data_IF_191367146751
#
_entry.id   IF_191367146751
#
_cell.length_a   1.000
_cell.length_b   1.000
_cell.length_c   1.000
_cell.angle_alpha   90.00
_cell.angle_beta   90.00
_cell.angle_gamma   90.00
#
_symmetry.space_group_name_H-M   'P 1'
#
loop_
_entity.id
_entity.type
_entity.pdbx_description
1 polymer ?
#
# COMPACT_ATOMS: atom_id res chain seq x y z
N UNK A 1 -20.31 6.00 -13.90
CA UNK A 1 -20.17 4.76 -13.35
C UNK A 1 -19.75 4.81 -12.35
N UNK A 2 -19.66 4.34 -10.80
CA UNK A 2 -18.94 4.72 -9.96
C UNK A 2 -17.95 3.47 -10.29
N UNK A 3 -16.75 4.33 -10.39
CA UNK A 3 -15.32 3.48 -10.06
C UNK A 3 -15.87 2.69 -8.74
N UNK A 4 -15.54 1.80 -8.89
CA UNK A 4 -14.86 0.75 -7.50
C UNK A 4 -14.23 1.73 -6.56
N UNK A 5 -14.84 2.07 -5.51
CA UNK A 5 -14.10 3.10 -4.58
C UNK A 5 -12.76 3.32 -4.10
N UNK A 6 -12.35 4.18 -4.64
CA UNK A 6 -10.85 3.98 -5.18
C UNK A 6 -10.41 4.46 -3.46
N UNK A 7 -11.61 5.13 -2.29
CA UNK A 7 -11.52 4.72 -1.25
C UNK A 7 -11.13 3.68 -0.29
N UNK A 8 -12.18 2.24 -0.81
CA UNK A 8 -11.92 1.44 -0.17
C UNK A 8 -10.74 0.61 -0.84
N UNK A 9 -10.35 0.78 -2.28
CA UNK A 9 -9.08 0.00 -2.82
C UNK A 9 -8.18 0.62 -1.93
N UNK A 10 -7.67 1.41 -1.43
CA UNK A 10 -7.18 2.68 -0.80
C UNK A 10 -6.77 1.94 0.66
N UNK A 11 -7.60 1.86 1.40
CA UNK A 11 -7.54 1.34 2.51
C UNK A 11 -7.55 -0.45 2.45
N UNK A 12 -8.28 -1.04 1.38
CA UNK A 12 -7.22 -2.31 1.09
C UNK A 12 -6.03 -2.08 1.21
N UNK A 13 -5.16 -1.18 0.26
CA UNK A 13 -3.30 -1.35 -0.31
C UNK A 13 -2.79 -0.77 1.82
N UNK A 14 -3.30 0.05 2.21
CA UNK A 14 -2.83 0.77 3.80
C UNK A 14 -2.74 -0.78 4.47
N UNK A 15 -4.19 -1.27 4.83
CA UNK A 15 -4.28 -3.00 5.47
C UNK A 15 -3.21 -3.99 4.70
N UNK A 16 -3.04 -4.03 3.64
CA UNK A 16 -2.20 -5.03 2.64
C UNK A 16 -0.63 -4.67 2.90
N UNK A 17 -0.30 -3.57 2.71
CA UNK A 17 1.27 -3.08 3.19
C UNK A 17 1.27 -2.77 4.85
N UNK A 18 0.58 -2.51 5.95
CA UNK A 18 1.16 -2.33 6.89
C UNK A 18 0.84 -3.88 7.40
N UNK A 19 0.43 -5.13 7.55
CA UNK A 19 0.37 -6.44 7.09
C UNK A 19 1.84 -6.75 6.58
N UNK A 20 1.68 -6.55 5.16
CA UNK A 20 2.63 -6.99 4.18
C UNK A 20 4.30 -6.58 5.22
N UNK A 21 4.77 -5.35 4.54
CA UNK A 21 5.65 -4.52 5.06
C UNK A 21 5.60 -4.50 6.27
N UNK A 22 5.17 -4.02 7.38
CA UNK A 22 4.51 -4.18 8.48
C UNK A 22 5.77 -5.01 9.88
N UNK A 23 5.29 -6.20 8.85
CA UNK A 23 5.60 -7.77 9.79
C UNK A 23 5.66 -9.05 9.03
N UNK A 24 4.22 -9.18 8.02
CA UNK A 24 4.41 -10.53 7.03
C UNK A 24 5.45 -11.03 6.20
N UNK A 25 5.60 -9.90 5.41
CA UNK A 25 6.99 -10.51 3.98
C UNK A 25 7.98 -10.17 4.82
N UNK A 26 8.22 -9.09 5.72
CA UNK A 26 9.50 -8.45 5.54
C UNK A 26 10.32 -9.02 6.99
N UNK A 27 9.27 -9.17 7.53
CA UNK A 27 10.03 -10.05 9.27
C UNK A 27 10.43 -11.20 9.68
N UNK A 28 9.50 -12.64 8.65
CA UNK A 28 9.33 -13.81 8.62
C UNK A 28 9.82 -14.36 7.40
N UNK A 29 10.72 -15.80 7.97
CA UNK A 29 10.91 -16.48 6.85
C UNK A 29 9.77 -17.19 6.25
N UNK A 30 9.36 -16.92 4.95
CA UNK A 30 8.45 -17.73 4.22
C UNK A 30 8.55 -18.95 3.28
N UNK A 31 10.41 -19.09 3.41
CA UNK A 31 10.62 -20.27 2.14
C UNK A 31 10.18 -21.70 3.33
N UNK A 32 9.58 -21.88 4.10
CA UNK A 32 9.42 -22.97 5.35
C UNK A 32 8.20 -23.32 4.07
N UNK A 33 6.91 -22.11 3.46
CA UNK A 33 6.16 -22.50 2.81
C UNK A 33 6.17 -22.41 1.02
N UNK A 34 7.33 -22.65 0.90
CA UNK A 34 7.69 -22.58 -0.50
C UNK A 34 8.02 -21.47 -1.59
N UNK A 35 7.69 -20.34 -0.60
CA UNK A 35 7.92 -18.98 -1.03
C UNK A 35 9.47 -18.20 -1.09
N UNK A 36 9.57 -18.25 -2.00
CA UNK A 36 11.44 -18.03 -2.51
C UNK A 36 11.84 -16.16 -1.69
N UNK A 37 12.67 -16.15 -1.56
CA UNK A 37 13.14 -13.97 -0.79
C UNK A 37 12.35 -13.45 -2.20
N UNK A 38 13.13 -13.82 -3.54
CA UNK A 38 12.74 -13.22 -4.84
C UNK A 38 11.01 -13.16 -4.91
N UNK A 39 10.54 -14.13 -4.75
CA UNK A 39 8.54 -14.02 -4.64
C UNK A 39 8.23 -13.41 -3.81
N UNK A 40 8.90 -12.89 -2.32
CA UNK A 40 8.21 -12.51 -1.42
C UNK A 40 8.45 -11.06 -1.70
N UNK A 41 10.11 -10.66 -1.97
CA UNK A 41 10.40 -9.31 -2.59
C UNK A 41 9.25 -8.22 -3.73
N UNK A 42 8.92 -9.49 -4.55
CA UNK A 42 8.42 -9.21 -6.20
C UNK A 42 6.85 -8.68 -5.25
N UNK A 43 6.52 -9.19 -4.26
CA UNK A 43 5.17 -9.12 -3.79
C UNK A 43 4.70 -8.40 -3.06
N UNK A 44 5.69 -7.87 -2.45
CA UNK A 44 5.62 -6.50 -1.31
C UNK A 44 5.93 -5.25 -1.99
N UNK A 45 7.02 -5.25 -3.41
CA UNK A 45 7.17 -4.59 -4.11
C UNK A 45 6.25 -4.01 -5.54
N UNK A 46 5.12 -5.25 -5.28
CA UNK A 46 4.14 -4.75 -6.28
C UNK A 46 3.03 -4.26 -5.44
N UNK A 47 2.58 -4.14 -4.43
CA UNK A 47 1.71 -3.56 -3.30
C UNK A 47 2.34 -2.40 -2.61
N UNK A 48 3.41 -2.12 -2.40
CA UNK A 48 4.04 -0.77 -2.48
C UNK A 48 3.70 0.30 -3.77
N UNK A 49 4.23 -0.54 -4.47
CA UNK A 49 3.96 0.39 -6.27
C UNK A 49 2.47 0.57 -6.41
N UNK A 50 1.84 -0.69 -6.17
CA UNK A 50 0.20 0.02 -6.22
C UNK A 50 -0.35 1.15 -5.40
N UNK A 51 -0.08 1.62 -4.20
CA UNK A 51 -0.03 2.52 -3.09
C UNK A 51 0.35 3.71 -3.93
N UNK A 52 1.55 3.77 -4.08
CA UNK A 52 1.83 4.49 -4.73
C UNK A 52 1.16 5.47 -6.28
N UNK A 53 0.85 4.39 -7.06
CA UNK A 53 -0.06 4.44 -8.18
C UNK A 53 -1.57 5.43 -7.72
N UNK A 54 -1.96 4.71 -7.18
CA UNK A 54 -3.18 5.25 -6.28
C UNK A 54 -3.43 6.53 -5.60
N UNK A 55 -2.21 6.72 -4.75
CA UNK A 55 -2.24 8.24 -4.35
C UNK A 55 -1.86 9.07 -5.49
N UNK A 56 -0.81 8.46 -6.16
CA UNK A 56 -0.69 10.04 -7.80
C UNK A 56 -2.31 10.35 -8.05
N UNK A 57 -2.87 8.93 -8.56
CA UNK A 57 -4.55 9.11 -9.15
C UNK A 57 -5.09 9.93 -8.27
N UNK A 58 -5.16 9.39 -7.48
CA UNK A 58 -6.42 10.35 -6.06
C UNK A 58 -6.15 12.11 -5.79
N UNK A 59 -4.06 12.22 -5.74
CA UNK A 59 -4.34 13.25 -4.93
C UNK A 59 -3.48 14.01 -6.30
N UNK A 60 -2.98 13.50 -7.21
CA UNK A 60 -1.85 13.87 -8.08
C UNK A 60 -1.18 14.01 -7.16
N UNK A 61 0.28 14.28 -8.48
CA UNK A 61 1.81 14.80 -7.84
C UNK A 61 2.12 15.63 -6.97
N UNK A 62 1.08 16.99 -7.18
CA UNK A 62 1.02 17.98 -6.04
C UNK A 62 0.35 17.55 -4.77
N UNK A 63 -0.60 16.77 -4.97
CA UNK A 63 -1.02 16.57 -3.35
C UNK A 63 -0.24 15.41 -2.70
N UNK A 64 0.71 14.36 -2.99
CA UNK A 64 1.28 13.63 -2.44
C UNK A 64 2.64 14.17 -1.87
N UNK A 65 2.92 15.91 -2.04
CA UNK A 65 4.27 16.32 -1.14
C UNK A 65 3.39 17.37 -0.61
N UNK A 66 2.10 17.16 -0.46
CA UNK A 66 1.14 18.58 0.16
C UNK A 66 1.56 17.94 2.11
N UNK A 67 1.95 18.82 2.64
CA UNK A 67 1.71 18.79 4.34
C UNK A 67 0.27 18.40 4.45
N UNK A 68 0.22 17.28 5.33
CA UNK A 68 -0.70 16.97 5.84
C UNK A 68 -2.09 18.30 6.21
N UNK A 69 -3.10 18.14 5.48
CA UNK A 69 -4.24 19.19 6.34
C UNK A 69 -4.59 18.95 7.64
N UNK A 70 -4.72 19.97 8.21
CA UNK A 70 -4.59 20.45 9.83
C UNK A 70 -6.23 19.07 9.99
N UNK A 71 -5.97 18.53 10.94
CA UNK A 71 -7.04 17.77 11.44
C UNK A 71 -8.03 18.90 12.36
N UNK A 72 -9.32 18.73 11.23
CA UNK A 72 -10.18 20.00 11.89
C UNK A 72 -11.25 18.72 12.93
N UNK A 73 -10.49 19.34 14.19
CA UNK A 73 -11.30 18.27 15.55
C UNK A 73 -12.75 18.43 15.32
N UNK A 74 -13.36 17.84 14.91
CA UNK A 74 -14.73 18.08 14.86
C UNK A 74 -15.68 17.20 15.91
#
# INVERSE_FOLDING_TARGET
MKFLNTNALHNLLNTLIAIICGGALVGFDWTMFGVTDRTALQISGAIALAKIIINAVRDGPRGMVAPPRPVEEK
#
